data_IF_447444791494
#
_entry.id   IF_447444791494
#
_cell.length_a   1.000
_cell.length_b   1.000
_cell.length_c   1.000
_cell.angle_alpha   90.00
_cell.angle_beta   90.00
_cell.angle_gamma   90.00
#
_symmetry.space_group_name_H-M   'P 1'
#
loop_
_entity.id
_entity.type
_entity.pdbx_description
1 polymer ?
#
# COMPACT_ATOMS: atom_id res chain seq x y z
N UNK A 1 -15.35 -11.62 26.01
CA UNK A 1 -15.28 -11.66 23.75
C UNK A 1 -16.62 -11.19 23.54
N UNK A 2 -16.58 -9.68 23.32
CA UNK A 2 -18.13 -9.11 22.73
C UNK A 2 -18.19 -8.83 21.57
N UNK A 3 -19.31 -9.81 21.08
CA UNK A 3 -20.45 -8.84 19.79
C UNK A 3 -21.42 -9.70 19.43
N UNK A 4 -22.21 -9.79 20.17
CA UNK A 4 -23.69 -10.35 20.14
C UNK A 4 -24.31 -9.22 19.00
N UNK A 5 -24.20 -9.07 17.88
CA UNK A 5 -24.49 -7.94 16.72
C UNK A 5 -25.07 -8.87 15.15
N UNK A 6 -25.53 -8.22 14.99
CA UNK A 6 -26.26 -8.55 13.28
C UNK A 6 -25.27 -8.18 12.51
N UNK A 7 -24.97 -9.43 11.54
CA UNK A 7 -23.59 -9.46 10.15
C UNK A 7 -24.24 -9.59 9.26
N UNK A 8 -23.97 -8.59 8.40
CA UNK A 8 -24.63 -8.55 7.08
C UNK A 8 -23.49 -8.44 6.13
N UNK A 9 -23.57 -9.66 5.01
CA UNK A 9 -22.30 -9.89 4.14
C UNK A 9 -22.93 -9.21 2.70
N UNK A 10 -22.26 -8.43 1.67
CA UNK A 10 -22.49 -8.39 0.55
C UNK A 10 -21.11 -8.83 -0.53
N UNK A 11 -21.84 -9.50 -1.42
CA UNK A 11 -20.97 -10.67 -2.24
C UNK A 11 -21.40 -9.62 -4.09
N UNK A 12 -20.24 -9.45 -4.55
CA UNK A 12 -20.11 -8.75 -5.82
C UNK A 12 -19.47 -9.79 -6.73
N UNK A 13 -20.10 -10.91 -7.53
CA UNK A 13 -19.44 -11.91 -8.66
C UNK A 13 -18.69 -10.64 -10.04
N UNK A 14 -17.55 -10.94 -10.45
CA UNK A 14 -16.70 -10.48 -11.50
C UNK A 14 -16.83 -8.70 -11.48
N UNK A 15 -16.37 -8.73 -10.15
CA UNK A 15 -16.16 -7.00 -10.17
C UNK A 15 -15.42 -6.56 -10.85
N UNK A 16 -15.73 -5.41 -11.31
CA UNK A 16 -15.18 -4.30 -12.02
C UNK A 16 -15.08 -3.08 -11.99
N UNK A 17 -14.44 -2.39 -12.32
CA UNK A 17 -14.00 -0.97 -12.26
C UNK A 17 -15.07 -0.11 -11.63
N UNK A 18 -15.93 -0.39 -12.60
CA UNK A 18 -17.73 0.63 -12.03
C UNK A 18 -18.10 0.05 -11.13
N UNK A 19 -17.42 -1.31 -10.80
CA UNK A 19 -18.24 -1.11 -9.23
C UNK A 19 -17.25 -0.89 -7.85
N UNK A 20 -16.33 0.00 -8.03
CA UNK A 20 -16.16 1.13 -7.25
C UNK A 20 -17.15 2.20 -6.75
N UNK A 21 -16.74 2.44 -5.67
CA UNK A 21 -17.70 3.16 -5.17
C UNK A 21 -17.66 3.09 -3.29
N UNK A 22 -18.66 3.73 -2.36
CA UNK A 22 -18.84 4.07 -1.40
C UNK A 22 -20.27 3.14 -1.04
N UNK A 23 -19.71 2.35 0.20
CA UNK A 23 -20.65 1.04 0.19
C UNK A 23 -21.05 1.37 1.57
N UNK A 24 -22.66 1.19 1.58
CA UNK A 24 -23.05 1.79 3.01
C UNK A 24 -23.75 0.56 3.64
N UNK A 25 -23.62 0.33 4.97
CA UNK A 25 -24.61 -0.60 5.64
C UNK A 25 -25.04 -0.34 6.33
N UNK A 26 -26.57 -0.50 6.71
CA UNK A 26 -27.74 0.33 7.57
C UNK A 26 -28.71 -0.83 8.43
N UNK A 27 -28.49 -0.40 9.41
CA UNK A 27 -29.87 -1.55 10.12
C UNK A 27 -31.16 -0.82 9.88
N UNK A 28 -31.86 -0.66 9.28
CA UNK A 28 -33.21 -0.18 9.12
C UNK A 28 -33.33 1.38 9.63
N UNK A 29 -34.00 1.72 10.39
CA UNK A 29 -34.36 2.85 10.80
C UNK A 29 -33.33 3.12 12.32
N UNK A 30 -32.30 2.66 12.34
CA UNK A 30 -31.45 3.31 12.89
C UNK A 30 -30.42 4.03 12.09
N UNK A 31 -30.18 5.40 12.64
CA UNK A 31 -29.14 6.11 12.06
C UNK A 31 -27.89 6.02 11.88
N UNK A 32 -27.37 5.09 12.21
CA UNK A 32 -26.14 4.86 12.16
C UNK A 32 -25.56 3.76 10.89
N UNK A 33 -25.20 4.55 9.91
CA UNK A 33 -24.69 4.15 8.56
C UNK A 33 -23.88 4.31 8.67
N UNK A 34 -22.87 2.52 8.58
CA UNK A 34 -21.08 2.85 8.34
C UNK A 34 -21.24 2.75 6.53
N UNK A 35 -20.30 3.55 6.44
CA UNK A 35 -19.87 3.33 4.88
C UNK A 35 -18.59 3.37 4.61
N UNK A 36 -18.20 2.58 3.90
CA UNK A 36 -16.93 1.62 3.70
C UNK A 36 -16.31 2.49 1.86
N UNK A 37 -15.16 3.00 1.58
CA UNK A 37 -14.66 2.76 0.04
C UNK A 37 -13.94 2.00 -0.33
N UNK A 38 -14.66 1.48 -1.40
CA UNK A 38 -14.27 0.14 -2.02
C UNK A 38 -13.41 0.93 -3.67
N UNK A 39 -12.24 0.37 -3.58
CA UNK A 39 -11.77 0.67 -4.90
C UNK A 39 -11.51 -0.89 -5.76
N UNK A 40 -11.92 -1.28 -7.07
CA UNK A 40 -11.50 -2.05 -8.16
C UNK A 40 -10.33 -2.07 -8.55
N UNK A 41 -8.83 -2.86 -8.74
CA UNK A 41 -8.25 -2.77 -9.09
C UNK A 41 -8.33 -3.51 -10.94
N UNK A 42 -7.70 -2.89 -12.34
CA UNK A 42 -8.27 -3.97 -13.26
C UNK A 42 -6.88 -4.65 -13.48
N UNK A 43 -6.66 -5.44 -12.90
CA UNK A 43 -4.97 -5.92 -12.82
C UNK A 43 -3.93 -5.33 -13.32
N UNK A 44 -3.96 -3.83 -12.92
CA UNK A 44 -2.95 -2.78 -13.23
C UNK A 44 -1.54 -3.76 -12.60
N UNK A 45 -0.58 -2.66 -13.65
CA UNK A 45 1.02 -3.58 -13.42
C UNK A 45 1.15 -3.00 -11.86
N UNK A 46 1.68 -4.14 -10.99
CA UNK A 46 2.09 -3.64 -9.58
C UNK A 46 2.79 -2.13 -9.39
N UNK A 47 2.76 -1.45 -8.36
CA UNK A 47 3.65 -0.39 -8.33
C UNK A 47 5.03 -1.31 -8.42
N UNK A 48 5.82 0.14 -8.57
CA UNK A 48 7.09 -0.67 -8.45
C UNK A 48 7.52 -0.39 -7.34
N UNK A 49 7.31 -1.76 -6.42
CA UNK A 49 7.55 -1.55 -4.54
C UNK A 49 9.29 -1.89 -4.76
N UNK A 50 9.53 -0.62 -4.76
CA UNK A 50 11.05 -0.42 -4.19
C UNK A 50 11.81 -0.75 -2.85
N UNK A 51 11.97 -2.16 -3.10
CA UNK A 51 12.40 -3.40 -1.69
C UNK A 51 13.91 -2.29 -1.70
N UNK A 52 14.21 -1.85 -0.82
CA UNK A 52 15.50 -0.90 -0.42
C UNK A 52 16.78 -2.31 -0.42
N UNK A 53 17.10 -1.92 -1.74
CA UNK A 53 18.37 -2.53 -2.82
C UNK A 53 19.72 -1.60 -1.49
N UNK A 54 20.32 -2.38 -1.11
CA UNK A 54 21.46 -1.30 -0.24
C UNK A 54 22.33 -0.88 -1.56
N UNK A 55 22.24 0.55 -2.07
CA UNK A 55 23.36 0.99 -2.56
C UNK A 55 24.79 1.54 -1.83
N UNK A 56 24.85 1.00 -0.77
CA UNK A 56 26.07 2.01 0.18
C UNK A 56 27.08 1.41 -0.39
N UNK A 57 27.27 0.49 -1.22
CA UNK A 57 28.89 0.35 -1.51
C UNK A 57 29.41 0.91 -2.62
N UNK A 58 28.66 1.56 -3.15
CA UNK A 58 29.24 2.60 -3.90
C UNK A 58 29.67 4.24 -3.46
N UNK A 59 29.55 3.92 -2.26
CA UNK A 59 30.05 5.22 -1.78
C UNK A 59 31.24 5.03 -0.96
N UNK A 60 31.33 3.79 -0.35
CA UNK A 60 32.12 3.67 0.50
C UNK A 60 33.79 3.33 -0.83
N UNK A 61 33.69 2.73 -1.65
CA UNK A 61 34.69 2.70 -2.80
C UNK A 61 35.39 4.20 -3.11
N UNK A 62 34.40 5.14 -3.48
CA UNK A 62 34.79 6.56 -3.96
C UNK A 62 35.40 6.99 -3.13
N UNK A 63 35.20 7.01 -1.30
CA UNK A 63 35.96 7.71 -0.47
C UNK A 63 37.53 6.94 -0.13
N UNK A 64 37.16 5.72 -0.27
CA UNK A 64 38.95 5.01 -0.29
C UNK A 64 39.43 5.41 -1.47
N UNK A 65 38.99 5.88 -2.21
CA UNK A 65 40.07 6.52 -3.81
C UNK A 65 40.23 7.55 -3.63
N UNK A 66 39.46 8.48 -2.97
CA UNK A 66 39.65 9.89 -2.39
C UNK A 66 41.08 9.43 -1.50
N UNK A 67 40.99 9.05 -0.39
CA UNK A 67 41.86 9.34 0.67
C UNK A 67 43.19 8.57 0.07
N UNK A 68 43.39 7.26 -0.70
CA UNK A 68 44.16 6.71 -0.95
C UNK A 68 45.10 8.01 -2.03
N UNK A 69 44.26 8.88 -2.85
CA UNK A 69 45.01 9.90 -3.81
C UNK A 69 45.53 10.84 -3.21
N UNK A 70 44.35 11.59 -1.94
CA UNK A 70 45.20 12.44 -1.19
C UNK A 70 46.27 12.67 -0.53
N UNK A 71 46.91 10.77 -0.05
CA UNK A 71 47.99 10.86 0.95
C UNK A 71 49.17 10.40 -0.14
N UNK A 72 49.13 10.09 -1.95
CA UNK A 72 49.74 10.01 -2.75
C UNK A 72 49.89 11.76 -3.45
N UNK A 73 49.20 12.35 -3.20
CA UNK A 73 49.41 13.77 -3.99
C UNK A 73 50.04 15.07 -2.94
N UNK A 74 50.03 13.84 -1.38
CA UNK A 74 51.40 14.79 -0.19
C UNK A 74 52.54 14.39 0.08
#
# INVERSE_FOLDING_TARGET
>A
MGSTGAVSRLYIANANKKDSGNYSCALADIAAVTVVSVHVLNGENPAAMQHGGSGSSRAALVLIILATLSSLLR
#
